data_IF_952792785853
#
_entry.id   IF_952792785853
#
_cell.length_a   1.000
_cell.length_b   1.000
_cell.length_c   1.000
_cell.angle_alpha   90.00
_cell.angle_beta   90.00
_cell.angle_gamma   90.00
#
_symmetry.space_group_name_H-M   'P 1'
#
loop_
_entity.id
_entity.type
_entity.pdbx_description
1 polymer ?
#
# COMPACT_ATOMS: atom_id res chain seq x y z
N UNK A 1 10.11 16.80 -4.64
CA UNK A 1 9.81 15.78 -5.52
C UNK A 1 8.23 15.43 -5.70
N UNK A 2 7.92 14.43 -6.90
CA UNK A 2 6.83 14.46 -7.13
C UNK A 2 5.83 13.18 -6.72
N UNK A 3 5.38 13.46 -6.01
CA UNK A 3 4.96 11.73 -5.22
C UNK A 3 3.30 11.11 -5.98
N UNK A 4 3.25 10.31 -6.18
CA UNK A 4 1.68 9.98 -6.72
C UNK A 4 1.31 8.51 -5.24
N UNK A 5 0.24 9.14 -4.89
CA UNK A 5 -0.36 8.48 -3.74
C UNK A 5 -1.44 7.62 -3.93
N UNK A 6 -1.70 6.50 -4.35
CA UNK A 6 -2.85 5.39 -4.62
C UNK A 6 -3.52 5.53 -3.18
N UNK A 7 -4.58 5.08 -3.23
CA UNK A 7 -5.52 5.30 -1.42
C UNK A 7 -5.04 6.67 -0.88
N UNK A 8 -4.92 7.56 -1.05
CA UNK A 8 -4.46 8.84 -1.06
C UNK A 8 -4.98 9.41 0.41
N UNK A 9 -6.60 9.01 0.16
CA UNK A 9 -7.82 9.58 0.63
C UNK A 9 -7.85 8.80 2.11
N UNK A 10 -7.41 7.54 2.16
CA UNK A 10 -7.47 6.63 3.14
C UNK A 10 -6.60 6.77 4.46
N UNK A 11 -6.90 6.19 5.58
CA UNK A 11 -6.01 6.51 6.62
C UNK A 11 -4.95 6.80 6.50
N UNK A 12 -3.92 5.76 6.05
CA UNK A 12 -2.61 6.06 6.40
C UNK A 12 -1.97 7.17 4.96
N UNK A 13 -2.89 6.97 3.80
CA UNK A 13 -2.36 8.23 2.81
C UNK A 13 -2.65 9.27 3.09
N UNK A 14 -3.71 9.75 4.05
CA UNK A 14 -3.88 10.99 4.50
C UNK A 14 -2.97 11.90 5.46
N UNK A 15 -2.76 10.97 6.65
CA UNK A 15 -1.19 11.26 7.46
C UNK A 15 0.05 11.49 6.42
N UNK A 16 0.23 10.51 5.85
CA UNK A 16 1.46 10.71 4.57
C UNK A 16 1.14 11.65 3.88
N UNK A 17 0.36 12.09 3.32
CA UNK A 17 0.42 13.29 2.42
C UNK A 17 0.15 14.49 3.30
N UNK A 18 -0.22 14.57 4.33
CA UNK A 18 0.09 15.83 5.55
C UNK A 18 1.50 15.72 5.52
N UNK A 19 2.27 14.94 5.87
CA UNK A 19 3.84 14.85 6.13
C UNK A 19 4.52 15.60 4.50
N UNK A 20 3.95 15.11 3.30
CA UNK A 20 5.16 15.34 2.53
C UNK A 20 4.49 16.98 2.34
N UNK A 21 3.00 17.34 2.33
CA UNK A 21 2.43 19.08 2.43
C UNK A 21 3.41 19.88 3.44
N UNK A 22 3.80 18.95 4.22
CA UNK A 22 4.36 20.38 5.35
C UNK A 22 5.85 20.20 4.95
N UNK A 23 6.68 19.17 4.51
CA UNK A 23 8.00 19.20 3.62
C UNK A 23 7.73 20.37 2.12
N UNK A 24 7.03 20.66 1.57
CA UNK A 24 6.84 21.36 0.47
C UNK A 24 7.05 20.46 -0.69
N UNK A 25 6.59 19.06 -0.86
CA UNK A 25 6.56 18.29 -1.66
C UNK A 25 5.20 18.06 -2.56
N UNK A 26 5.25 17.73 -4.15
CA UNK A 26 4.23 17.87 -4.67
C UNK A 26 3.66 16.77 -4.93
N UNK A 27 2.41 16.75 -4.34
CA UNK A 27 1.59 15.44 -3.86
C UNK A 27 0.44 15.47 -5.28
N UNK A 28 0.28 14.40 -5.66
CA UNK A 28 -1.02 14.01 -6.87
C UNK A 28 -1.73 12.69 -5.46
N UNK A 29 -2.82 13.06 -5.20
CA UNK A 29 -3.64 12.07 -4.13
C UNK A 29 -4.67 11.21 -5.25
N UNK A 30 -4.18 9.82 -5.47
CA UNK A 30 -5.15 8.95 -6.27
C UNK A 30 -5.80 7.72 -5.53
N UNK A 31 -7.24 8.53 -5.42
CA UNK A 31 -8.55 7.54 -4.75
C UNK A 31 -9.44 7.24 -5.33
N UNK A 32 -10.60 6.12 -5.16
CA UNK A 32 -12.04 5.99 -6.02
C UNK A 32 -13.08 6.32 -4.68
N UNK A 33 -12.58 6.92 -3.76
CA UNK A 33 -13.11 7.02 -2.21
C UNK A 33 -13.81 6.15 -2.20
N UNK A 34 -14.23 4.88 -2.30
CA UNK A 34 -15.13 3.59 -2.31
C UNK A 34 -15.07 3.58 -1.13
N UNK A 35 -13.92 3.86 0.04
CA UNK A 35 -13.46 3.40 1.24
C UNK A 35 -14.67 4.48 2.39
N UNK A 36 -14.81 3.68 3.52
CA UNK A 36 -16.09 4.63 4.44
C UNK A 36 -15.10 5.64 4.56
N UNK A 37 -15.00 7.17 5.02
CA UNK A 37 -14.24 8.32 5.52
C UNK A 37 -13.59 8.83 4.84
N UNK A 38 -13.07 8.12 3.48
CA UNK A 38 -12.28 8.76 2.52
C UNK A 38 -12.41 9.94 1.73
N UNK A 39 -14.34 10.29 2.00
CA UNK A 39 -14.28 11.55 1.37
C UNK A 39 -14.07 12.40 2.65
N UNK A 40 -14.21 12.28 3.43
CA UNK A 40 -14.01 13.33 5.45
C UNK A 40 -12.70 13.62 5.11
N UNK A 41 -11.84 12.51 4.62
CA UNK A 41 -10.18 13.22 4.62
C UNK A 41 -9.89 13.64 3.69
N UNK A 42 -10.39 13.39 2.48
CA UNK A 42 -10.29 14.55 1.74
C UNK A 42 -10.97 16.13 1.98
N UNK A 43 -11.79 15.73 2.22
CA UNK A 43 -12.35 17.30 2.95
C UNK A 43 -11.26 18.22 3.69
N UNK A 44 -11.02 17.06 4.48
CA UNK A 44 -10.36 17.84 5.85
C UNK A 44 -8.73 18.19 5.07
N UNK A 45 -8.26 17.62 4.39
CA UNK A 45 -6.69 17.71 3.35
C UNK A 45 -6.98 19.26 2.67
N UNK A 46 -8.08 19.66 2.08
CA UNK A 46 -8.43 20.31 1.45
C UNK A 46 -8.68 21.45 2.31
N UNK A 47 -9.37 21.53 3.56
CA UNK A 47 -9.51 22.56 4.37
C UNK A 47 -8.25 22.90 4.76
N UNK A 48 -7.55 22.14 5.28
CA UNK A 48 -6.27 22.23 6.46
C UNK A 48 -4.83 22.76 5.50
N UNK A 49 -4.65 22.17 4.18
CA UNK A 49 -3.61 22.75 3.01
C UNK A 49 -4.44 23.34 2.13
N UNK A 50 -5.46 23.70 2.06
CA UNK A 50 -6.30 24.21 0.56
C UNK A 50 -6.17 23.67 -0.35
N UNK A 51 -7.74 23.74 -1.30
CA UNK A 51 -7.48 23.38 -2.87
C UNK A 51 -6.34 22.90 -3.99
N UNK A 52 -5.86 23.51 -3.84
CA UNK A 52 -4.73 23.81 -4.92
C UNK A 52 -3.65 23.46 -4.18
N UNK A 53 -3.28 22.55 -2.83
CA UNK A 53 -2.22 22.29 -2.17
C UNK A 53 -1.39 20.91 -2.85
N UNK A 54 -2.48 20.05 -3.21
CA UNK A 54 -2.08 19.22 -3.86
C UNK A 54 -2.83 18.61 -5.24
N UNK A 55 -3.02 18.05 -6.16
CA UNK A 55 -3.83 17.21 -7.39
C UNK A 55 -4.70 16.16 -6.65
N UNK A 56 -5.90 16.44 -6.80
CA UNK A 56 -6.82 15.01 -6.59
C UNK A 56 -7.11 14.61 -7.79
N UNK A 57 -6.77 13.09 -8.34
CA UNK A 57 -7.11 12.32 -9.67
C UNK A 57 -8.07 11.12 -8.63
N UNK A 58 -9.24 11.40 -9.39
CA UNK A 58 -10.32 10.43 -8.58
C UNK A 58 -10.27 9.11 -10.10
N UNK A 59 -10.06 8.08 -9.13
CA UNK A 59 -9.30 7.16 -9.99
C UNK A 59 -9.03 5.90 -9.27
N UNK A 60 -9.41 4.69 -10.16
CA UNK A 60 -9.50 3.36 -9.55
C UNK A 60 -8.32 2.59 -10.15
N UNK A 61 -7.00 1.53 -9.00
CA UNK A 61 -6.16 1.04 -9.70
C UNK A 61 -6.45 0.13 -10.80
N UNK A 62 -7.78 -0.32 -10.57
CA UNK A 62 -7.80 -1.44 -11.84
C UNK A 62 -8.08 -0.49 -13.43
N UNK A 63 -8.42 0.50 -13.23
CA UNK A 63 -8.16 1.64 -14.51
C UNK A 63 -6.64 1.74 -14.48
N UNK A 64 -5.98 0.74 -15.67
CA UNK A 64 -4.72 1.09 -16.00
C UNK A 64 -4.08 2.34 -16.73
N UNK A 65 -5.13 2.64 -17.70
CA UNK A 65 -4.78 3.73 -18.78
C UNK A 65 -4.85 4.93 -17.70
N UNK A 66 -5.73 5.16 -16.93
CA UNK A 66 -5.72 6.45 -16.25
C UNK A 66 -4.58 6.81 -15.13
N UNK A 67 -4.52 5.34 -14.21
CA UNK A 67 -3.31 5.19 -13.95
C UNK A 67 -1.92 5.21 -14.29
N UNK A 68 -1.32 4.97 -15.46
CA UNK A 68 -0.14 5.06 -16.26
C UNK A 68 -0.10 6.32 -16.59
N UNK A 69 -1.11 7.45 -16.85
CA UNK A 69 -1.29 8.83 -17.38
C UNK A 69 -1.20 9.48 -15.69
N UNK A 70 -1.44 9.00 -14.79
CA UNK A 70 -1.32 9.64 -13.73
C UNK A 70 0.48 9.18 -12.68
N UNK A 71 1.00 8.55 -12.73
CA UNK A 71 2.17 8.03 -13.03
C UNK A 71 3.40 8.55 -13.30
N UNK A 72 2.87 9.22 -15.11
CA UNK A 72 4.03 9.58 -15.97
C UNK A 72 5.26 10.36 -15.49
N UNK A 73 4.63 11.56 -14.12
CA UNK A 73 5.96 12.73 -13.87
C UNK A 73 6.02 11.97 -12.37
N UNK A 74 5.98 11.22 -11.57
CA UNK A 74 5.92 10.87 -10.18
C UNK A 74 7.62 10.67 -10.62
N UNK A 75 8.28 11.05 -9.26
CA UNK A 75 9.57 10.55 -8.69
C UNK A 75 9.64 9.33 -8.07
N UNK A 76 8.17 9.53 -7.06
CA UNK A 76 7.86 8.47 -6.42
C UNK A 76 6.42 8.01 -6.12
N UNK A 77 6.41 6.33 -6.23
CA UNK A 77 4.69 6.05 -6.04
C UNK A 77 4.46 5.42 -4.84
N UNK A 78 3.58 5.54 -3.97
CA UNK A 78 3.16 5.30 -2.17
C UNK A 78 1.58 4.57 -2.78
N UNK A 79 1.82 3.07 -2.86
CA UNK A 79 1.37 2.23 -3.14
C UNK A 79 0.19 1.48 -2.12
N UNK A 80 -0.69 2.43 -1.87
CA UNK A 80 -1.55 2.13 -0.08
C UNK A 80 -2.97 1.57 -1.28
N UNK A 81 -3.37 1.85 -1.74
CA UNK A 81 -4.55 1.40 -2.39
C UNK A 81 -5.06 0.15 -2.20
N UNK A 82 -5.88 -0.41 -1.62
CA UNK A 82 -6.23 -2.13 -1.16
C UNK A 82 -7.73 -2.08 -0.75
N UNK A 83 -8.01 -3.35 -1.03
CA UNK A 83 -9.10 -3.88 -0.50
C UNK A 83 -8.11 -3.92 1.25
N UNK A 84 -8.43 -4.31 2.67
CA UNK A 84 -7.70 -4.21 3.41
C UNK A 84 -8.38 -5.22 4.89
N UNK A 85 -9.64 -5.89 4.44
CA UNK A 85 -10.38 -6.83 5.52
C UNK A 85 -10.28 -8.18 5.09
N UNK A 86 -9.86 -9.21 6.10
CA UNK A 86 -9.75 -10.39 5.52
C UNK A 86 -10.93 -11.26 5.25
N UNK A 87 -12.11 -10.77 6.26
CA UNK A 87 -13.54 -11.01 6.66
C UNK A 87 -14.30 -10.90 4.29
N UNK A 88 -13.94 -9.25 4.25
CA UNK A 88 -14.15 -9.35 2.85
C UNK A 88 -13.91 -9.65 1.80
N UNK A 89 -12.85 -10.21 2.03
CA UNK A 89 -11.93 -10.64 0.68
C UNK A 89 -12.71 -12.40 0.78
N UNK A 90 -13.30 -12.73 1.62
CA UNK A 90 -14.31 -14.34 1.73
C UNK A 90 -15.14 -14.18 1.19
N UNK A 91 -15.96 -12.94 1.43
CA UNK A 91 -17.16 -12.58 0.60
C UNK A 91 -16.89 -12.14 -0.56
N UNK A 92 -16.13 -11.54 -1.13
CA UNK A 92 -15.62 -10.98 -2.65
C UNK A 92 -14.32 -11.00 -2.74
N UNK A 93 -13.83 -12.64 -3.33
CA UNK A 93 -12.33 -12.56 -3.50
C UNK A 93 -12.34 -12.14 -4.89
N UNK A 94 -13.25 -11.81 -5.64
CA UNK A 94 -12.91 -11.25 -7.29
C UNK A 94 -12.32 -10.03 -6.55
N UNK A 95 -13.38 -8.77 -6.15
CA UNK A 95 -12.61 -7.63 -5.87
C UNK A 95 -11.62 -7.71 -5.18
N UNK A 96 -10.95 -8.15 -4.39
CA UNK A 96 -9.98 -8.55 -3.13
C UNK A 96 -9.00 -8.59 -4.32
N UNK A 97 -8.81 -9.24 -5.18
CA UNK A 97 -7.65 -9.75 -6.15
C UNK A 97 -7.69 -8.72 -7.16
N UNK A 98 -8.73 -8.48 -7.82
CA UNK A 98 -8.59 -7.38 -8.99
C UNK A 98 -8.18 -5.75 -8.11
N UNK A 99 -8.12 -5.41 -7.20
CA UNK A 99 -8.11 -4.30 -6.28
C UNK A 99 -6.31 -4.59 -5.78
N UNK A 100 -5.80 -5.58 -5.14
CA UNK A 100 -4.58 -5.83 -4.54
C UNK A 100 -3.55 -6.32 -5.00
N UNK A 101 -4.03 -7.32 -6.19
CA UNK A 101 -2.92 -7.96 -7.02
C UNK A 101 -2.88 -7.06 -8.00
N UNK A 102 -3.88 -7.53 -9.18
CA UNK A 102 -4.10 -6.70 -10.53
C UNK A 102 -3.72 -4.80 -10.48
N UNK A 103 -3.99 -4.74 -9.19
CA UNK A 103 -3.80 -3.13 -8.70
C UNK A 103 -2.20 -3.24 -8.50
N UNK A 104 -2.02 -3.83 -8.21
CA UNK A 104 -0.76 -3.73 -7.80
C UNK A 104 0.45 -4.02 -9.01
N UNK A 105 -0.31 -4.91 -9.69
CA UNK A 105 0.18 -4.94 -11.23
C UNK A 105 0.27 -3.93 -12.02
N UNK A 106 -0.98 -3.09 -12.03
CA UNK A 106 -0.54 -2.15 -12.98
C UNK A 106 -0.16 -1.10 -12.20
N UNK A 107 0.38 -0.64 -11.25
CA UNK A 107 1.41 0.15 -10.59
C UNK A 107 2.49 0.45 -10.84
N UNK A 108 3.08 -1.20 -10.71
CA UNK A 108 4.40 -1.57 -11.34
C UNK A 108 4.10 -1.15 -12.56
N UNK A 109 3.49 -1.27 -13.57
CA UNK A 109 3.75 -0.99 -14.92
C UNK A 109 3.48 -0.09 -15.46
N UNK A 110 2.38 0.93 -14.59
CA UNK A 110 2.34 2.31 -15.07
C UNK A 110 3.96 2.93 -14.85
N UNK A 111 4.70 2.23 -12.99
CA UNK A 111 5.75 2.88 -13.38
C UNK A 111 6.89 2.81 -14.31
N UNK A 112 7.06 0.97 -14.11
CA UNK A 112 7.97 0.56 -15.62
C UNK A 112 7.90 1.56 -16.86
N UNK A 113 7.15 1.62 -17.49
CA UNK A 113 6.26 2.41 -18.82
C UNK A 113 6.91 3.96 -18.71
N UNK A 114 7.06 4.43 -17.68
CA UNK A 114 6.86 6.17 -17.71
C UNK A 114 8.27 6.51 -18.11
N UNK A 115 8.75 5.43 -18.28
CA UNK A 115 10.49 5.95 -18.44
C UNK A 115 11.42 6.31 -17.48
N UNK A 116 10.96 6.64 -16.26
CA UNK A 116 11.47 7.36 -15.06
C UNK A 116 11.75 6.93 -13.69
N UNK A 117 12.26 5.18 -14.15
CA UNK A 117 12.00 4.25 -13.38
C UNK A 117 11.83 5.46 -11.87
N UNK A 118 10.12 5.65 -10.91
CA UNK A 118 9.97 6.05 -9.66
C UNK A 118 10.35 4.68 -9.13
N UNK A 119 10.87 5.37 -7.40
CA UNK A 119 10.45 4.59 -6.58
C UNK A 119 9.39 4.40 -6.57
N UNK A 120 8.75 2.64 -6.39
CA UNK A 120 8.16 2.14 -5.17
C UNK A 120 7.60 2.16 -4.32
N UNK A 121 7.04 2.41 -3.42
CA UNK A 121 6.84 2.18 -1.75
C UNK A 121 5.47 1.35 -1.81
N UNK A 122 5.99 0.18 -2.02
CA UNK A 122 4.30 -0.76 -1.49
C UNK A 122 3.62 -1.18 -0.31
N UNK A 123 2.60 -0.67 0.50
CA UNK A 123 2.34 -1.58 1.53
C UNK A 123 1.49 -2.85 1.57
N UNK A 124 2.48 -3.78 2.28
CA UNK A 124 2.40 -5.31 1.85
C UNK A 124 1.33 -5.73 3.49
N UNK A 125 2.03 -6.91 3.79
CA UNK A 125 1.11 -7.26 4.72
C UNK A 125 2.02 -8.26 6.03
N UNK A 126 1.78 -8.28 7.14
CA UNK A 126 2.27 -9.50 7.94
C UNK A 126 1.70 -10.58 7.97
N UNK A 127 0.49 -10.64 7.09
CA UNK A 127 -0.56 -11.60 6.60
C UNK A 127 0.39 -12.29 5.80
N UNK A 128 1.17 -12.05 5.11
CA UNK A 128 2.28 -13.35 3.93
C UNK A 128 2.64 -13.67 4.74
N UNK A 129 2.91 -13.79 5.84
CA UNK A 129 4.00 -15.23 7.07
C UNK A 129 2.90 -15.89 7.16
N UNK A 130 1.28 -15.73 7.27
CA UNK A 130 0.18 -17.04 7.71
C UNK A 130 0.22 -17.22 8.82
N UNK A 131 -0.17 -18.36 9.64
CA UNK A 131 -0.41 -18.72 10.60
C UNK A 131 0.76 -17.99 11.78
N UNK A 132 1.95 -19.28 11.56
CA UNK A 132 3.21 -19.48 12.07
C UNK A 132 2.59 -19.73 13.48
N UNK A 133 1.73 -21.08 13.10
CA UNK A 133 1.43 -21.75 14.30
C UNK A 133 2.61 -22.57 15.25
N UNK A 134 3.45 -23.06 14.45
CA UNK A 134 4.69 -23.96 15.08
C UNK A 134 5.71 -22.78 15.88
N UNK A 135 5.24 -22.08 15.98
CA UNK A 135 6.42 -20.49 16.76
C UNK A 135 5.90 -20.52 17.74
N UNK A 136 6.43 -20.86 18.90
CA UNK A 136 6.70 -20.82 20.55
C UNK A 136 6.53 -19.39 20.95
N UNK A 137 5.17 -18.92 21.42
CA UNK A 137 5.21 -17.45 22.03
C UNK A 137 5.31 -17.73 23.90
N UNK A 138 5.81 -16.99 24.06
CA UNK A 138 6.28 -16.79 25.52
C UNK A 138 5.68 -15.35 25.99
N UNK A 139 4.56 -15.10 26.84
CA UNK A 139 4.32 -14.42 28.05
C UNK A 139 5.78 -14.06 28.94
N UNK A 140 6.01 -12.38 28.85
CA UNK A 140 6.71 -11.18 29.28
C UNK A 140 5.83 -10.70 30.03
N UNK A 141 6.68 -9.58 31.24
CA UNK A 141 5.44 -9.08 32.06
C UNK A 141 5.10 -8.05 31.18
N UNK A 142 5.09 -7.29 30.30
CA UNK A 142 4.19 -6.48 29.12
C UNK A 142 3.72 -7.00 28.00
N UNK A 143 4.34 -8.25 27.47
CA UNK A 143 3.51 -8.22 25.84
C UNK A 143 3.92 -9.83 25.90
N UNK A 144 3.19 -10.60 24.74
CA UNK A 144 3.90 -11.75 24.08
C UNK A 144 4.61 -11.38 23.28
N UNK A 145 5.77 -12.46 23.12
CA UNK A 145 6.99 -12.57 22.05
C UNK A 145 7.04 -13.85 21.91
N UNK A 146 8.39 -13.64 20.29
CA UNK A 146 8.06 -15.21 19.99
C UNK A 146 9.52 -15.60 20.23
N UNK A 147 9.44 -16.88 21.03
CA UNK A 147 10.59 -17.70 21.86
C UNK A 147 11.93 -17.38 20.84
N UNK A 148 11.59 -18.18 19.91
CA UNK A 148 12.70 -18.08 18.60
C UNK A 148 13.43 -17.04 18.16
N UNK A 149 12.03 -15.69 17.85
CA UNK A 149 12.59 -14.63 16.97
C UNK A 149 12.56 -13.48 18.19
N UNK A 150 13.15 -13.00 19.17
CA UNK A 150 13.72 -11.89 20.34
C UNK A 150 13.41 -10.80 19.30
N UNK A 151 13.67 -10.50 17.78
CA UNK A 151 13.86 -9.12 17.60
C UNK A 151 12.55 -8.90 16.28
N UNK A 152 11.53 -10.09 16.48
CA UNK A 152 10.56 -9.78 15.48
C UNK A 152 10.70 -10.98 14.03
N UNK A 153 10.07 -10.87 13.52
CA UNK A 153 10.11 -12.27 12.52
C UNK A 153 10.67 -11.70 11.10
N UNK A 154 12.12 -12.21 10.57
CA UNK A 154 12.57 -11.47 9.49
C UNK A 154 12.36 -11.48 8.28
N UNK A 155 12.93 -11.05 7.33
CA UNK A 155 12.34 -10.79 5.97
C UNK A 155 12.33 -12.35 5.30
N UNK A 156 13.35 -12.96 5.41
CA UNK A 156 13.68 -14.36 5.13
C UNK A 156 12.91 -15.09 5.58
N UNK A 157 11.69 -15.02 6.21
CA UNK A 157 10.75 -15.99 7.17
C UNK A 157 9.88 -16.48 6.11
N UNK A 158 9.47 -17.73 5.64
CA UNK A 158 8.90 -18.55 5.04
C UNK A 158 7.86 -17.85 4.68
N UNK A 159 7.19 -17.61 3.43
CA UNK A 159 5.76 -16.77 2.81
C UNK A 159 4.76 -18.04 3.43
N UNK A 160 3.19 -18.04 3.82
CA UNK A 160 2.28 -18.46 3.49
C UNK A 160 1.40 -18.05 3.78
N UNK A 161 0.78 -18.01 2.46
CA UNK A 161 -0.64 -17.13 2.28
C UNK A 161 -1.94 -17.90 2.59
N UNK A 162 -2.85 -16.84 3.55
CA UNK A 162 -4.17 -17.48 4.05
C UNK A 162 -4.69 -16.58 3.44
N UNK A 163 -6.26 -17.35 3.65
CA UNK A 163 -7.20 -16.00 3.12
C UNK A 163 -7.06 -15.36 1.58
N UNK A 164 -7.62 -15.04 0.84
CA UNK A 164 -8.13 -14.40 -0.89
C UNK A 164 -7.18 -12.88 -0.33
N UNK A 165 -7.36 -12.54 0.92
CA UNK A 165 -6.35 -11.28 1.44
C UNK A 165 -4.99 -11.37 1.02
N UNK A 166 -4.65 -12.57 2.14
CA UNK A 166 -3.23 -12.69 2.54
C UNK A 166 -2.68 -13.73 1.22
N UNK A 167 -3.62 -13.97 -0.18
CA UNK A 167 -3.12 -14.30 -0.87
C UNK A 167 -3.03 -13.53 -2.31
N UNK A 168 -3.93 -12.20 -2.17
CA UNK A 168 -3.88 -11.14 -3.30
C UNK A 168 -2.65 -10.32 -2.55
N UNK A 169 -2.16 -9.88 -1.67
CA UNK A 169 -1.26 -8.98 -0.82
C UNK A 169 0.05 -9.38 -1.50
N UNK A 170 0.22 -11.17 -1.12
CA UNK A 170 1.59 -11.89 -1.36
C UNK A 170 1.87 -12.07 -2.25
N UNK A 171 0.55 -11.78 -3.85
CA UNK A 171 1.09 -11.80 -4.94
C UNK A 171 1.61 -10.64 -5.37
N UNK A 172 1.20 -9.55 -4.70
CA UNK A 172 1.44 -7.61 -4.63
C UNK A 172 2.87 -8.07 -4.34
N UNK A 173 3.09 -8.54 -3.75
CA UNK A 173 4.69 -8.38 -2.49
C UNK A 173 5.27 -8.77 -3.52
N UNK A 174 5.34 -10.22 -3.97
CA UNK A 174 6.19 -10.92 -5.06
C UNK A 174 6.28 -9.75 -5.96
N UNK A 175 5.64 -9.58 -6.65
CA UNK A 175 5.86 -8.70 -8.17
C UNK A 175 6.82 -7.45 -7.76
N UNK A 176 6.15 -6.80 -6.83
CA UNK A 176 6.99 -5.71 -6.53
C UNK A 176 8.27 -6.31 -6.24
N UNK A 177 9.18 -7.14 -5.64
CA UNK A 177 9.98 -7.33 -5.29
C UNK A 177 10.56 -8.27 -6.51
N UNK A 178 10.13 -8.90 -7.57
CA UNK A 178 10.65 -8.91 -9.29
C UNK A 178 10.49 -8.37 -9.88
N UNK A 179 9.69 -7.37 -10.18
CA UNK A 179 10.25 -5.66 -10.88
C UNK A 179 11.35 -5.23 -10.48
N UNK A 180 12.04 -5.21 -9.21
CA UNK A 180 13.33 -4.89 -8.50
C UNK A 180 14.86 -5.54 -9.27
N UNK A 181 14.32 -6.63 -9.31
CA UNK A 181 15.06 -7.84 -10.10
C UNK A 181 15.26 -8.27 -11.25
N UNK A 182 14.02 -8.23 -12.05
CA UNK A 182 13.90 -8.28 -13.81
C UNK A 182 14.23 -7.07 -14.25
N UNK A 183 13.12 -5.59 -14.00
CA UNK A 183 13.44 -4.62 -14.63
C UNK A 183 14.17 -3.59 -13.92
N UNK A 184 15.26 -3.83 -12.68
CA UNK A 184 15.63 -2.77 -11.94
C UNK A 184 15.05 -1.58 -11.61
N UNK A 185 13.40 -1.63 -11.46
CA UNK A 185 12.75 -0.65 -10.55
C UNK A 185 13.10 -0.22 -9.39
N UNK A 186 13.25 0.62 -9.04
CA UNK A 186 13.80 0.88 -7.56
C UNK A 186 12.46 0.46 -6.82
N UNK A 187 12.37 -0.64 -5.62
CA UNK A 187 11.18 -0.81 -5.05
C UNK A 187 11.38 -1.21 -3.71
N UNK A 188 10.71 -0.68 -2.51
CA UNK A 188 10.66 -0.90 -1.25
C UNK A 188 9.51 -1.80 -0.73
N UNK A 189 9.15 -2.96 0.16
CA UNK A 189 7.94 -3.48 0.20
C UNK A 189 7.87 -3.28 1.73
N UNK A 190 6.86 -2.75 2.48
CA UNK A 190 6.39 -2.90 3.84
C UNK A 190 5.65 -4.21 4.26
N UNK A 191 6.02 -5.40 4.96
CA UNK A 191 5.36 -5.87 5.03
C UNK A 191 4.63 -5.72 7.02
N UNK A 192 3.72 -4.49 7.14
CA UNK A 192 3.29 -4.16 8.07
C UNK A 192 2.30 -4.62 9.07
N UNK A 193 2.40 -4.63 10.16
CA UNK A 193 0.97 -5.28 11.14
C UNK A 193 0.04 -4.21 11.54
N UNK A 194 -0.94 -4.41 12.25
CA UNK A 194 -1.66 -3.23 12.74
C UNK A 194 -1.23 -1.72 12.71
N UNK A 195 -1.47 -0.78 11.73
CA UNK A 195 -1.59 0.44 12.43
C UNK A 195 -2.98 1.46 12.23
N UNK A 196 -2.40 2.22 13.79
CA UNK A 196 -3.76 2.70 14.39
C UNK A 196 -3.09 4.24 14.18
N UNK A 197 -3.49 4.95 14.48
CA UNK A 197 -3.53 6.63 14.53
C UNK A 197 -5.02 7.71 14.12
N UNK A 198 -4.73 8.59 13.87
CA UNK A 198 -5.75 10.05 13.62
C UNK A 198 -6.16 9.68 12.22
N UNK A 199 -7.35 9.83 11.55
CA UNK A 199 -8.07 9.88 10.77
C UNK A 199 -8.52 8.68 9.81
#
# INVERSE_FOLDING_TARGET
MRYLITGGAGFIGTNYVTRLLARGETVALFDNLSRRGAERNLAWLRDTWGPNAFTFIRGDVRDAELLAASARDADVIVHLASQVAVTTSVQDPRTDFECNALGTFNVLEAARLSGRAPLVLYASTNKVYGGMEELRVEELETRYAYRDYPHGIPETYPLDFHSPYGCSKGAGDQYVRDYARIYGLPTVVFRQSCIYGPH
#
